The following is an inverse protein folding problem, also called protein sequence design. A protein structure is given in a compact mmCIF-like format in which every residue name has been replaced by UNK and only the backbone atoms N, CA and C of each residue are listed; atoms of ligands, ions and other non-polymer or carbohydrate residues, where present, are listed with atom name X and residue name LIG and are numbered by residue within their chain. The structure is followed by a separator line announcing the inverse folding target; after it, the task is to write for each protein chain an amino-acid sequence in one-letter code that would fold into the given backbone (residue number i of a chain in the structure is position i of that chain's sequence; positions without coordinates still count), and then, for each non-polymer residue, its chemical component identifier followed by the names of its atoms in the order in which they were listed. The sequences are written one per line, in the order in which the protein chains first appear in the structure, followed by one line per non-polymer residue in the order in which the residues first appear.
data_IF_312955744731
#
_entry.id   IF_312955744731
#
_cell.length_a   1.000
_cell.length_b   1.000
_cell.length_c   1.000
_cell.angle_alpha   90.00
_cell.angle_beta   90.00
_cell.angle_gamma   90.00
#
_symmetry.space_group_name_H-M   'P 1'
#
loop_
_entity.id
_entity.type
_entity.pdbx_description
1 polymer ?
#
# COMPACT_ATOMS: atom_id res chain seq x y z
N UNK A 1 -1.97 0.63 -1.09
CA UNK A 1 -1.63 1.68 -0.75
C UNK A 1 -0.36 1.93 0.66
N UNK A 2 0.66 1.19 -0.21
CA UNK A 2 1.79 0.58 1.11
C UNK A 2 2.09 1.90 1.35
N UNK A 3 1.32 2.62 2.54
CA UNK A 3 1.85 4.33 3.01
C UNK A 3 3.37 3.81 3.62
N UNK A 4 4.34 4.61 3.63
CA UNK A 4 5.71 5.00 3.92
C UNK A 4 6.02 4.48 5.34
N UNK A 5 5.40 3.37 5.75
CA UNK A 5 5.58 2.98 7.44
C UNK A 5 6.97 1.75 7.75
N UNK A 6 7.59 2.12 6.58
CA UNK A 6 8.65 0.99 6.80
C UNK A 6 9.69 2.17 7.91
N UNK A 7 10.00 3.27 7.00
CA UNK A 7 10.71 4.28 7.49
C UNK A 7 10.22 5.41 8.77
N UNK A 8 10.12 4.46 10.07
CA UNK A 8 9.25 5.36 11.36
C UNK A 8 10.22 4.88 12.09
N UNK A 9 10.81 5.89 12.76
CA UNK A 9 11.40 6.23 14.34
C UNK A 9 10.53 6.68 15.61
N UNK A 10 10.92 5.47 16.24
CA UNK A 10 10.11 5.26 17.67
C UNK A 10 10.76 6.78 18.52
N UNK A 11 9.82 7.01 19.06
CA UNK A 11 9.71 8.21 19.78
C UNK A 11 10.74 8.09 21.08
N UNK A 12 11.02 9.08 21.95
CA UNK A 12 11.80 8.61 23.16
C UNK A 12 11.02 8.10 23.95
N UNK A 13 11.41 6.70 24.65
CA UNK A 13 10.13 6.11 26.00
C UNK A 13 10.56 7.08 27.10
N UNK A 14 10.09 7.79 27.78
CA UNK A 14 10.07 7.83 29.07
C UNK A 14 11.13 9.35 29.57
N UNK A 15 11.60 9.50 30.20
CA UNK A 15 12.76 10.76 30.76
C UNK A 15 13.92 10.51 30.41
N UNK A 16 14.23 9.52 29.67
CA UNK A 16 15.89 9.09 28.98
C UNK A 16 16.29 10.37 28.29
N UNK A 17 17.30 10.90 28.46
CA UNK A 17 18.26 11.65 27.66
C UNK A 17 18.53 10.98 26.39
N UNK A 18 18.51 11.70 25.09
CA UNK A 18 18.68 11.29 23.87
C UNK A 18 20.18 11.49 23.49
N UNK A 19 21.34 10.40 24.06
CA UNK A 19 22.77 10.69 24.13
C UNK A 19 23.13 11.32 22.80
N UNK A 20 22.26 11.58 21.94
CA UNK A 20 22.85 12.00 20.22
C UNK A 20 21.99 13.56 19.97
N UNK A 21 22.92 14.06 19.76
CA UNK A 21 21.94 15.09 19.30
C UNK A 21 22.73 16.26 18.25
N UNK A 22 23.84 15.23 17.63
CA UNK A 22 23.84 15.69 16.43
C UNK A 22 22.90 15.89 15.18
N UNK A 23 23.22 17.15 14.80
CA UNK A 23 21.98 17.98 13.34
C UNK A 23 23.48 16.94 12.25
N UNK A 24 22.23 16.37 11.18
CA UNK A 24 22.99 16.18 10.17
C UNK A 24 22.78 16.93 9.36
N UNK A 25 23.84 17.77 8.63
CA UNK A 25 23.49 18.72 8.05
C UNK A 25 23.76 18.50 6.37
N UNK A 26 24.81 17.69 6.04
CA UNK A 26 25.69 16.91 5.17
C UNK A 26 25.15 16.42 4.23
N UNK A 27 23.71 17.01 3.69
CA UNK A 27 22.84 15.82 3.01
C UNK A 27 22.20 17.30 1.97
N UNK A 28 22.64 16.62 0.57
CA UNK A 28 21.65 17.67 -0.59
C UNK A 28 20.34 17.30 -0.90
N UNK A 29 19.93 16.04 -0.16
CA UNK A 29 18.26 15.31 -0.05
C UNK A 29 17.44 16.35 0.47
N UNK A 30 18.01 16.09 2.06
CA UNK A 30 16.92 16.65 2.83
C UNK A 30 16.65 18.34 2.86
N UNK A 31 15.17 18.58 2.49
CA UNK A 31 14.83 19.65 3.21
C UNK A 31 14.77 19.86 4.56
N UNK A 32 15.04 21.76 4.92
CA UNK A 32 15.22 21.33 6.07
C UNK A 32 13.79 21.91 6.89
N UNK A 33 13.77 21.37 7.98
CA UNK A 33 12.06 21.31 8.84
C UNK A 33 11.37 22.82 8.51
N UNK A 34 12.68 24.12 8.77
CA UNK A 34 12.11 25.03 9.21
C UNK A 34 11.22 25.74 7.74
N UNK A 35 12.26 25.24 6.49
CA UNK A 35 11.34 25.46 5.32
C UNK A 35 10.24 24.87 5.30
N UNK A 36 9.96 23.74 5.24
CA UNK A 36 8.81 22.68 5.34
C UNK A 36 7.47 23.67 6.28
N UNK A 37 7.92 23.18 7.45
CA UNK A 37 6.93 24.55 8.44
C UNK A 37 6.41 25.65 7.69
N UNK A 38 7.30 26.19 7.17
CA UNK A 38 6.47 27.64 6.34
C UNK A 38 5.29 27.47 5.51
N UNK A 39 5.04 26.04 5.03
CA UNK A 39 3.92 25.62 4.17
C UNK A 39 2.40 25.18 4.44
N UNK A 40 2.39 24.72 6.30
CA UNK A 40 2.14 24.02 7.52
C UNK A 40 0.74 24.51 7.42
N UNK A 41 0.41 25.78 7.26
CA UNK A 41 -0.87 26.68 7.08
C UNK A 41 -1.43 27.08 5.95
N UNK A 42 -0.76 27.23 4.47
CA UNK A 42 -0.86 27.51 3.38
C UNK A 42 -2.40 27.10 2.80
N UNK A 43 -2.86 25.39 3.19
CA UNK A 43 -4.21 25.07 2.96
C UNK A 43 -4.61 24.84 4.29
N UNK A 44 -6.18 25.46 4.02
CA UNK A 44 -7.00 25.90 5.01
C UNK A 44 -7.65 24.22 5.67
N UNK A 45 -7.39 23.64 6.80
CA UNK A 45 -8.59 22.23 7.12
C UNK A 45 -10.24 22.91 6.94
N UNK A 46 -10.79 22.15 6.11
CA UNK A 46 -12.04 22.11 5.89
C UNK A 46 -12.46 22.13 7.63
N UNK A 47 -13.35 23.19 8.55
CA UNK A 47 -14.25 23.26 9.23
C UNK A 47 -15.33 21.71 9.69
N UNK A 48 -14.77 21.11 10.56
CA UNK A 48 -15.52 19.76 10.86
C UNK A 48 -16.66 20.86 11.46
N UNK A 49 -18.06 20.00 10.65
CA UNK A 49 -19.55 20.40 10.80
C UNK A 49 -19.58 19.80 12.42
N UNK A 50 -20.10 20.57 13.30
CA UNK A 50 -21.34 19.96 14.77
C UNK A 50 -21.75 18.97 14.36
N UNK A 51 -21.53 17.68 14.76
CA UNK A 51 -22.53 16.90 15.02
C UNK A 51 -23.74 17.14 15.63
N UNK A 52 -25.02 16.96 14.79
CA UNK A 52 -26.32 17.77 14.87
C UNK A 52 -26.42 16.01 15.20
N UNK A 53 -26.77 15.36 16.08
CA UNK A 53 -27.62 13.97 16.22
C UNK A 53 -29.33 14.25 15.56
N UNK A 54 -29.53 13.46 14.69
CA UNK A 54 -30.45 13.62 13.97
C UNK A 54 -31.66 13.20 14.77
N UNK A 55 -32.26 13.08 16.18
CA UNK A 55 -33.11 12.31 16.51
C UNK A 55 -33.76 12.95 17.65
N UNK A 56 -33.02 13.94 18.15
CA UNK A 56 -33.93 14.71 19.26
C UNK A 56 -33.85 16.25 18.98
N UNK A 57 -32.61 17.38 18.58
CA UNK A 57 -32.87 18.48 18.09
C UNK A 57 -32.67 19.19 19.31
N UNK A 58 -31.70 18.68 20.24
CA UNK A 58 -31.60 19.41 21.42
C UNK A 58 -29.58 19.22 21.50
N UNK A 59 -29.33 20.14 22.40
CA UNK A 59 -27.64 19.81 22.50
C UNK A 59 -27.08 19.39 23.34
N UNK A 60 -26.33 18.31 23.28
CA UNK A 60 -25.39 17.56 24.57
C UNK A 60 -24.84 18.92 25.38
N UNK A 61 -25.63 19.16 26.82
CA UNK A 61 -24.55 19.42 27.93
C UNK A 61 -23.77 18.30 28.17
N UNK A 62 -22.34 18.19 28.35
CA UNK A 62 -21.38 17.38 28.86
C UNK A 62 -21.50 17.87 30.79
N UNK A 63 -21.85 17.06 31.35
CA UNK A 63 -22.54 17.62 32.77
C UNK A 63 -21.31 16.43 33.58
N UNK A 64 -20.08 17.19 33.74
CA UNK A 64 -19.33 16.42 34.62
C UNK A 64 -18.96 16.61 35.90
N UNK A 65 -19.98 16.24 37.11
CA UNK A 65 -19.84 16.63 38.39
C UNK A 65 -19.30 15.18 38.71
N UNK A 66 -18.01 15.46 39.21
CA UNK A 66 -17.48 14.31 40.67
C UNK A 66 -18.26 13.34 41.71
N UNK A 67 -17.50 12.07 41.86
CA UNK A 67 -16.63 11.82 43.16
C UNK A 67 -15.42 11.60 43.06
N UNK A 68 -15.00 12.12 44.21
CA UNK A 68 -13.63 11.98 45.18
C UNK A 68 -13.38 10.77 45.80
N UNK A 69 -11.60 10.38 45.38
CA UNK A 69 -10.82 9.67 46.50
C UNK A 69 -9.48 10.03 46.23
N UNK A 70 -8.87 10.53 47.34
CA UNK A 70 -7.11 11.43 47.03
C UNK A 70 -6.20 10.14 47.28
N UNK A 71 -4.78 11.00 46.26
CA UNK A 71 -3.87 11.62 47.19
C UNK A 71 -2.74 12.30 46.59
N UNK A 72 -2.16 13.58 46.69
CA UNK A 72 -1.04 14.07 46.06
C UNK A 72 -0.72 14.77 44.93
N UNK A 73 -0.30 16.06 44.78
CA UNK A 73 -0.43 17.43 44.12
C UNK A 73 1.10 17.15 43.48
N UNK A 74 0.79 17.05 42.04
CA UNK A 74 1.97 17.97 41.43
C UNK A 74 1.62 18.66 40.22
N UNK A 75 1.79 20.17 39.83
CA UNK A 75 0.77 20.65 39.26
C UNK A 75 0.98 20.53 37.47
N UNK A 76 0.36 20.10 36.30
CA UNK A 76 0.94 20.16 35.35
C UNK A 76 0.22 21.24 34.73
N UNK A 77 0.73 22.14 33.86
CA UNK A 77 0.71 23.17 32.86
C UNK A 77 -0.38 22.50 31.94
N UNK A 78 -1.11 23.12 32.09
CA UNK A 78 -2.57 22.82 30.50
C UNK A 78 -1.86 23.37 29.21
N UNK A 79 -0.86 22.84 28.37
CA UNK A 79 -0.61 22.96 26.94
C UNK A 79 -1.85 22.72 26.57
N UNK A 80 -2.38 23.28 25.44
CA UNK A 80 -3.72 22.99 24.88
C UNK A 80 -2.82 22.54 23.20
N UNK A 81 -2.97 21.18 22.86
CA UNK A 81 -2.24 20.75 21.87
C UNK A 81 -3.86 20.90 20.57
N UNK A 82 -3.87 21.53 20.00
CA UNK A 82 -4.54 21.20 18.94
C UNK A 82 -4.32 20.09 17.75
N UNK A 83 -5.20 19.62 17.74
CA UNK A 83 -5.24 18.01 16.74
C UNK A 83 -5.57 18.85 15.53
N UNK A 84 -4.65 18.46 14.37
CA UNK A 84 -4.77 19.57 13.29
C UNK A 84 -5.51 17.94 12.39
N UNK A 85 -6.58 17.97 11.43
CA UNK A 85 -7.01 16.62 10.67
C UNK A 85 -6.79 16.22 9.73
N UNK A 86 -6.74 15.07 9.64
CA UNK A 86 -6.74 14.42 7.99
C UNK A 86 -7.75 15.21 6.85
N UNK A 87 -7.19 15.09 5.72
CA UNK A 87 -8.30 15.26 4.45
C UNK A 87 -8.26 14.26 3.75
N UNK A 88 -8.86 12.75 4.52
CA UNK A 88 -9.54 11.86 4.08
C UNK A 88 -10.85 11.40 4.04
N UNK A 89 -11.51 12.32 4.82
CA UNK A 89 -12.93 12.45 5.51
C UNK A 89 -13.78 12.87 4.16
N UNK A 90 -14.03 12.34 3.28
CA UNK A 90 -14.98 12.24 1.99
C UNK A 90 -16.22 12.07 3.00
N UNK A 91 -17.04 12.84 3.29
CA UNK A 91 -18.60 12.55 4.14
C UNK A 91 -19.27 13.33 2.97
N UNK A 92 -20.06 12.74 1.52
CA UNK A 92 -20.52 12.82 0.67
C UNK A 92 -21.77 12.63 1.10
N UNK A 93 -22.35 13.83 1.49
CA UNK A 93 -23.77 13.60 2.41
C UNK A 93 -25.10 13.12 1.83
N UNK A 94 -25.30 12.09 1.49
CA UNK A 94 -26.36 11.15 0.39
C UNK A 94 -26.32 9.82 0.77
N UNK A 95 -24.95 9.48 1.31
CA UNK A 95 -24.95 7.41 1.86
C UNK A 95 -25.18 7.45 2.84
N UNK A 96 -25.92 6.52 3.53
CA UNK A 96 -26.56 5.25 4.57
C UNK A 96 -24.93 4.21 5.03
N UNK A 97 -23.76 5.08 5.45
CA UNK A 97 -22.63 4.26 5.09
C UNK A 97 -23.09 3.16 6.07
N UNK A 98 -22.65 1.91 6.22
CA UNK A 98 -23.36 0.86 7.29
C UNK A 98 -22.27 0.79 8.53
N UNK A 99 -23.05 0.33 9.75
CA UNK A 99 -22.44 0.42 10.62
C UNK A 99 -21.13 -0.37 11.21
N UNK A 100 -20.92 -1.16 10.31
CA UNK A 100 -19.40 -1.60 9.90
C UNK A 100 -18.42 -0.61 9.63
N UNK A 101 -18.89 0.47 8.77
CA UNK A 101 -17.89 0.82 7.76
C UNK A 101 -17.17 2.01 9.05
N UNK A 102 -18.25 2.89 9.69
CA UNK A 102 -17.90 3.73 10.45
C UNK A 102 -17.69 3.08 11.77
N UNK A 103 -17.71 1.84 12.24
CA UNK A 103 -17.00 1.19 13.14
C UNK A 103 -15.07 1.02 12.71
N UNK A 104 -15.16 0.42 11.28
CA UNK A 104 -13.84 0.30 10.71
C UNK A 104 -12.90 1.56 10.71
N UNK A 105 -13.32 2.55 10.22
CA UNK A 105 -13.17 4.08 10.08
C UNK A 105 -12.79 4.73 11.44
N UNK A 106 -13.31 4.33 12.46
CA UNK A 106 -13.42 4.93 14.16
C UNK A 106 -12.10 4.00 14.55
N UNK A 107 -11.61 2.42 14.53
CA UNK A 107 -11.21 2.01 14.72
C UNK A 107 -9.39 2.38 14.55
N UNK A 108 -9.50 2.79 12.37
CA UNK A 108 -8.47 2.66 12.13
C UNK A 108 -7.71 4.22 12.44
N UNK A 109 -9.04 5.24 12.46
CA UNK A 109 -8.33 6.32 13.09
C UNK A 109 -7.99 6.64 14.67
N UNK A 110 -8.84 5.72 15.41
CA UNK A 110 -8.04 5.50 16.81
C UNK A 110 -6.69 4.69 16.77
N UNK A 111 -6.20 3.56 15.72
CA UNK A 111 -5.03 3.33 15.30
C UNK A 111 -3.85 4.15 15.33
N UNK A 112 -4.10 4.74 14.23
CA UNK A 112 -3.58 5.96 13.36
C UNK A 112 -3.26 6.92 14.75
N UNK A 113 -3.96 7.19 15.75
CA UNK A 113 -3.82 8.48 16.78
C UNK A 113 -2.73 7.87 17.98
N UNK A 114 -3.14 6.39 18.38
CA UNK A 114 -2.60 5.77 18.96
C UNK A 114 -1.03 5.64 18.18
N UNK A 115 -0.96 4.85 16.66
CA UNK A 115 0.43 5.40 16.41
C UNK A 115 1.11 6.86 16.51
N UNK A 116 0.96 7.34 15.97
CA UNK A 116 1.45 8.47 16.14
C UNK A 116 2.24 9.35 17.15
N UNK A 117 1.63 8.84 18.98
CA UNK A 117 1.96 8.71 20.13
C UNK A 117 3.53 8.07 19.98
N UNK A 118 3.71 7.30 19.42
CA UNK A 118 4.84 6.54 19.35
C UNK A 118 6.52 6.62 18.63
N UNK A 119 6.20 7.29 17.63
CA UNK A 119 6.77 7.64 16.50
C UNK A 119 6.72 9.71 16.33
N UNK A 120 8.14 10.24 16.64
CA UNK A 120 9.10 11.54 16.34
C UNK A 120 8.78 11.93 15.17
N UNK A 121 9.11 10.83 13.99
CA UNK A 121 9.18 10.68 12.51
C UNK A 121 8.72 9.36 11.92
N UNK A 122 7.07 9.87 11.55
CA UNK A 122 6.36 9.19 10.80
C UNK A 122 6.39 8.46 9.53
N UNK A 123 7.53 8.98 8.70
CA UNK A 123 8.06 8.35 7.38
C UNK A 123 8.90 9.98 6.92
N UNK A 124 9.01 9.43 5.93
CA UNK A 124 9.39 10.32 4.64
C UNK A 124 8.52 11.20 3.55
N UNK A 125 8.46 11.85 2.84
CA UNK A 125 8.12 12.15 1.50
C UNK A 125 8.96 12.48 1.04
N UNK A 126 8.97 12.05 -0.20
CA UNK A 126 10.18 11.88 -1.22
C UNK A 126 10.18 12.54 -2.77
N UNK A 127 10.84 13.11 -3.30
CA UNK A 127 10.74 13.63 -4.69
C UNK A 127 11.62 12.54 -5.37
N UNK A 128 11.37 12.30 -6.75
CA UNK A 128 12.23 12.11 -7.66
C UNK A 128 11.84 12.41 -8.99
N UNK A 129 12.84 12.55 -10.02
CA UNK A 129 12.41 12.92 -11.36
C UNK A 129 12.54 11.52 -11.84
N UNK A 130 11.76 11.82 -13.20
CA UNK A 130 11.59 11.18 -14.26
C UNK A 130 12.49 9.72 -14.80
N UNK A 131 13.77 9.95 -14.15
CA UNK A 131 15.14 9.03 -14.53
C UNK A 131 14.84 8.29 -13.82
N UNK A 132 14.13 8.46 -12.39
CA UNK A 132 14.26 7.85 -11.23
C UNK A 132 15.18 8.16 -9.96
N UNK A 133 15.86 8.99 -10.35
CA UNK A 133 16.99 9.78 -9.22
C UNK A 133 16.59 10.07 -8.48
N UNK A 134 16.31 10.06 -7.13
CA UNK A 134 16.07 10.82 -6.08
C UNK A 134 16.22 11.87 -6.06
N UNK A 135 15.57 13.37 -5.63
CA UNK A 135 15.78 14.54 -6.04
C UNK A 135 16.14 15.53 -4.55
N UNK A 136 14.75 14.78 -3.77
CA UNK A 136 14.66 16.14 -2.35
C UNK A 136 13.84 15.01 -1.29
N UNK A 137 13.68 14.82 0.20
CA UNK A 137 13.46 14.06 1.18
C UNK A 137 12.87 15.57 2.02
N UNK A 138 11.83 15.01 2.39
CA UNK A 138 11.06 15.79 3.86
C UNK A 138 10.73 14.56 4.69
N UNK A 139 11.17 15.05 6.07
CA UNK A 139 10.63 13.95 7.05
C UNK A 139 9.19 14.32 7.56
N UNK A 140 8.01 13.79 7.86
CA UNK A 140 7.25 13.66 7.96
C UNK A 140 7.09 13.70 9.75
N UNK A 141 7.05 14.75 10.09
CA UNK A 141 7.56 14.70 11.85
C UNK A 141 5.84 14.88 12.87
N UNK A 142 6.25 13.85 13.51
CA UNK A 142 4.57 14.07 14.21
C UNK A 142 3.12 14.12 13.71
N UNK A 143 3.10 13.81 12.55
CA UNK A 143 1.84 14.16 11.08
C UNK A 143 1.98 12.80 10.41
N UNK A 144 1.06 12.36 9.33
CA UNK A 144 1.03 11.83 8.16
C UNK A 144 0.98 12.77 6.93
N UNK A 145 0.67 12.12 6.27
CA UNK A 145 0.85 13.37 4.13
C UNK A 145 0.23 14.23 4.67
N UNK A 146 0.41 15.06 5.26
CA UNK A 146 0.17 16.51 5.21
C UNK A 146 0.67 17.18 4.14
N UNK A 147 -0.79 18.46 3.49
CA UNK A 147 -0.40 19.04 2.50
C UNK A 147 0.63 20.12 2.32
N UNK A 148 1.48 20.44 3.04
CA UNK A 148 2.57 21.07 3.22
C UNK A 148 3.89 20.33 2.47
N UNK A 149 3.76 19.12 2.72
CA UNK A 149 4.86 18.39 1.97
C UNK A 149 5.06 18.36 0.68
N UNK A 150 3.79 17.96 0.01
CA UNK A 150 4.13 18.28 -1.36
C UNK A 150 4.46 19.67 -1.68
N UNK A 151 3.75 21.02 -0.98
CA UNK A 151 4.10 22.25 -1.59
C UNK A 151 5.39 22.45 -1.25
N UNK A 152 6.15 22.01 -0.21
CA UNK A 152 7.19 22.58 0.09
C UNK A 152 8.59 21.78 -1.29
N UNK A 153 8.37 20.54 -1.47
CA UNK A 153 8.85 19.87 -2.55
C UNK A 153 8.50 21.13 -3.84
N UNK A 154 7.05 21.29 -4.22
CA UNK A 154 6.80 21.87 -4.94
C UNK A 154 7.92 23.26 -5.76
N UNK A 155 7.66 23.90 -4.40
CA UNK A 155 8.45 25.32 -4.16
C UNK A 155 9.66 25.15 -3.99
N UNK A 156 10.08 24.42 -3.81
CA UNK A 156 11.94 23.94 -4.31
C UNK A 156 12.22 23.41 -5.47
N UNK A 157 10.84 23.07 -5.95
CA UNK A 157 11.38 22.27 -7.62
C UNK A 157 11.55 23.53 -8.57
N UNK A 158 10.20 24.47 -8.17
CA UNK A 158 10.19 26.15 -8.89
C UNK A 158 11.42 26.84 -8.60
N UNK A 159 11.92 26.80 -7.17
CA UNK A 159 12.90 27.50 -7.27
C UNK A 159 14.33 27.08 -8.13
N UNK A 160 14.83 25.60 -8.14
CA UNK A 160 15.82 25.08 -8.64
C UNK A 160 15.67 25.01 -10.62
N UNK A 161 14.05 24.39 -10.93
CA UNK A 161 14.08 24.18 -12.45
C UNK A 161 13.20 25.34 -12.82
N UNK A 162 12.43 26.45 -12.20
CA UNK A 162 11.52 27.28 -12.81
C UNK A 162 10.39 27.22 -13.20
N UNK A 163 9.30 26.94 -14.22
CA UNK A 163 8.12 26.87 -14.07
C UNK A 163 7.77 25.68 -14.87
N UNK A 164 8.68 25.47 -16.13
CA UNK A 164 8.31 24.15 -16.91
C UNK A 164 8.53 23.22 -16.10
N UNK A 165 7.87 22.56 -15.44
CA UNK A 165 7.56 21.29 -14.91
C UNK A 165 6.51 20.57 -14.74
N UNK A 166 6.15 19.18 -15.21
CA UNK A 166 5.18 18.38 -14.73
C UNK A 166 6.02 17.31 -13.85
N UNK A 167 4.94 17.57 -12.63
CA UNK A 167 5.06 16.88 -10.88
C UNK A 167 3.55 16.22 -10.95
N UNK A 168 3.72 14.85 -11.04
CA UNK A 168 2.56 13.87 -10.80
C UNK A 168 2.96 13.78 -9.58
N UNK A 169 1.86 13.45 -8.92
CA UNK A 169 1.59 13.22 -7.34
C UNK A 169 0.57 12.82 -7.13
N UNK A 170 0.64 11.37 -6.14
CA UNK A 170 -0.02 10.27 -6.18
C UNK A 170 -1.53 10.29 -4.40
N UNK A 171 -1.64 11.82 -4.35
CA UNK A 171 -2.62 11.92 -3.94
C UNK A 171 -4.00 12.10 -4.99
N UNK A 172 -4.69 11.09 -4.50
CA UNK A 172 -6.07 10.92 -5.53
C UNK A 172 -6.96 12.27 -4.61
N UNK A 173 -6.96 13.38 -4.96
CA UNK A 173 -7.59 14.22 -4.41
C UNK A 173 -9.32 13.73 -5.25
N UNK A 174 -10.02 13.85 -4.09
CA UNK A 174 -11.39 13.26 -4.35
C UNK A 174 -11.95 13.92 -5.11
N UNK A 175 -11.95 14.58 -6.60
CA UNK A 175 -13.08 14.42 -7.55
C UNK A 175 -13.23 13.73 -8.37
N UNK A 176 -13.58 12.74 -8.96
CA UNK A 176 -13.89 11.67 -9.84
C UNK A 176 -14.29 12.02 -11.35
N UNK A 177 -13.73 13.41 -11.49
CA UNK A 177 -13.48 14.23 -12.40
C UNK A 177 -12.61 14.38 -12.93
N UNK A 178 -11.39 14.25 -12.60
CA UNK A 178 -9.75 14.60 -12.82
C UNK A 178 -8.80 13.68 -13.20
N UNK A 179 -9.31 12.25 -13.49
CA UNK A 179 -8.11 11.02 -13.47
C UNK A 179 -7.89 11.50 -15.25
N UNK A 180 -8.15 12.06 -16.10
CA UNK A 180 -8.15 11.93 -17.37
C UNK A 180 -6.95 13.41 -18.06
N UNK A 181 -7.24 14.14 -17.06
CA UNK A 181 -6.08 15.57 -17.79
C UNK A 181 -5.01 15.14 -16.60
N UNK A 182 -5.29 14.36 -15.59
CA UNK A 182 -3.61 14.58 -15.01
C UNK A 182 -3.09 12.71 -15.19
N UNK A 183 -3.89 11.95 -15.95
CA UNK A 183 -3.10 10.64 -16.26
C UNK A 183 -1.79 10.98 -16.51
N UNK A 184 -0.47 10.15 -16.29
CA UNK A 184 0.89 10.39 -16.75
C UNK A 184 0.94 10.14 -18.15
N UNK A 185 0.05 9.31 -18.64
CA UNK A 185 0.40 8.97 -20.26
C UNK A 185 -0.48 9.76 -21.20
N UNK A 186 -1.74 10.60 -20.58
CA UNK A 186 -2.18 12.16 -21.37
C UNK A 186 -1.52 13.06 -21.41
N UNK A 187 -0.74 13.76 -20.26
CA UNK A 187 -0.23 14.63 -20.11
C UNK A 187 1.36 14.60 -21.13
N UNK A 188 1.78 15.55 -22.11
CA UNK A 188 2.09 15.86 -22.91
C UNK A 188 3.68 16.22 -22.28
N UNK A 189 4.77 15.31 -22.79
CA UNK A 189 5.97 15.14 -22.21
C UNK A 189 6.59 14.37 -21.12
N UNK A 190 5.64 13.53 -20.93
CA UNK A 190 5.35 12.68 -19.86
C UNK A 190 6.56 11.25 -20.19
N UNK A 191 6.06 11.50 -22.00
CA UNK A 191 6.67 10.10 -22.75
C UNK A 191 6.02 8.60 -22.47
N UNK A 192 6.84 7.83 -22.45
CA UNK A 192 6.46 6.02 -21.83
C UNK A 192 6.81 6.15 -20.14
N UNK A 193 7.11 6.68 -19.23
CA UNK A 193 7.34 7.05 -18.01
C UNK A 193 6.38 6.23 -17.66
N UNK A 194 5.74 5.47 -16.49
CA UNK A 194 4.98 4.52 -16.01
C UNK A 194 4.18 5.24 -14.74
N UNK A 195 5.49 6.13 -14.12
CA UNK A 195 5.47 7.06 -12.83
C UNK A 195 5.23 5.84 -11.20
N UNK A 196 5.84 4.64 -11.46
CA UNK A 196 6.04 3.48 -10.61
C UNK A 196 7.22 3.49 -9.84
N UNK A 197 8.27 5.10 -10.31
CA UNK A 197 9.43 4.74 -9.49
C UNK A 197 9.16 5.13 -7.96
N UNK A 198 8.58 5.77 -7.64
CA UNK A 198 9.07 5.76 -6.17
C UNK A 198 8.16 4.60 -5.70
N UNK A 199 7.18 3.65 -5.93
CA UNK A 199 6.85 2.71 -5.53
C UNK A 199 8.04 1.92 -5.25
N UNK A 200 8.70 1.48 -6.25
CA UNK A 200 9.65 1.07 -6.33
C UNK A 200 10.91 1.46 -5.23
N UNK A 201 11.41 2.48 -5.31
CA UNK A 201 11.62 3.24 -4.37
C UNK A 201 11.81 2.95 -2.84
N UNK A 202 9.99 3.14 -2.36
CA UNK A 202 10.18 2.70 -1.20
C UNK A 202 9.49 1.67 -0.75
N UNK A 203 9.33 0.16 -1.77
CA UNK A 203 9.77 -1.24 -1.43
C UNK A 203 11.02 -1.29 -1.12
N UNK A 204 12.11 -1.05 -2.01
CA UNK A 204 13.76 -1.09 -1.81
C UNK A 204 14.19 -0.16 -0.51
N UNK A 205 13.39 1.23 0.27
CA UNK A 205 14.14 1.33 1.30
C UNK A 205 12.61 0.17 2.38
N UNK A 206 12.58 -0.31 2.38
CA UNK A 206 11.72 -1.35 3.43
C UNK A 206 12.68 -2.15 4.14
N UNK A 207 14.00 -2.37 3.59
CA UNK A 207 14.89 -3.49 3.79
C UNK A 207 15.55 -2.02 4.95
N UNK A 208 15.46 -0.91 5.07
CA UNK A 208 16.47 0.01 6.22
C UNK A 208 15.27 0.13 7.58
N UNK A 209 14.44 -0.69 7.02
CA UNK A 209 12.92 -0.67 8.60
C UNK A 209 13.76 -1.77 10.06
N UNK A 210 14.03 -2.21 9.67
CA UNK A 210 14.43 -2.81 10.77
C UNK A 210 15.61 -2.25 11.73
N UNK A 211 16.82 -1.41 11.24
CA UNK A 211 17.76 -0.84 11.73
C UNK A 211 17.59 0.46 11.84
N UNK A 212 16.94 1.06 11.42
CA UNK A 212 16.42 3.22 11.62
C UNK A 212 15.54 2.65 12.45
N UNK A 213 14.83 1.95 13.14
CA UNK A 213 13.47 1.84 13.61
C UNK A 213 13.57 2.81 15.09
N UNK A 214 14.82 2.20 15.80
CA UNK A 214 15.46 2.57 16.92
C UNK A 214 16.67 3.19 17.22
N UNK A 215 16.99 4.10 15.54
CA UNK A 215 18.26 4.92 15.83
C UNK A 215 17.86 6.43 16.50
N UNK A 216 19.09 6.92 16.95
CA UNK A 216 18.99 8.44 16.49
C UNK A 216 18.23 9.30 15.97
N UNK A 217 17.79 10.47 15.52
CA UNK A 217 17.57 11.26 14.27
C UNK A 217 18.54 11.05 13.21
N UNK A 218 19.74 11.93 13.98
CA UNK A 218 20.78 11.77 13.37
C UNK A 218 21.08 10.47 12.31
N UNK A 219 21.62 9.12 13.52
CA UNK A 219 21.88 8.28 12.29
C UNK A 219 20.92 7.73 12.22
N UNK A 220 19.79 7.85 11.57
CA UNK A 220 18.46 7.12 10.72
C UNK A 220 18.97 8.44 9.35
N UNK A 221 18.87 9.37 9.61
CA UNK A 221 19.38 10.18 8.01
C UNK A 221 20.84 10.02 7.62
N UNK A 222 21.53 9.84 8.51
CA UNK A 222 22.59 9.12 7.90
C UNK A 222 22.60 7.65 7.34
N UNK A 223 21.63 6.64 7.56
CA UNK A 223 21.80 5.85 6.76
C UNK A 223 20.57 5.70 5.84
N UNK A 224 19.52 6.78 5.62
CA UNK A 224 18.34 7.14 4.80
C UNK A 224 19.45 8.05 3.64
N UNK A 225 20.39 9.12 4.05
CA UNK A 225 21.17 9.32 2.63
C UNK A 225 22.38 8.57 2.38
N UNK A 226 22.96 7.53 3.19
CA UNK A 226 23.64 6.64 2.21
C UNK A 226 22.88 5.82 1.25
N UNK A 227 22.03 5.55 1.36
CA UNK A 227 20.65 4.09 0.83
C UNK A 227 19.95 5.43 -0.48
N UNK A 228 20.20 6.47 -0.51
CA UNK A 228 19.70 7.51 -1.58
C UNK A 228 20.90 7.60 -2.31
N UNK A 229 22.09 8.01 -1.89
CA UNK A 229 23.48 7.78 -2.47
C UNK A 229 23.39 6.83 -3.26
N UNK A 230 23.03 5.66 -3.08
CA UNK A 230 23.55 4.37 -3.71
C UNK A 230 22.30 4.35 -4.99
N UNK A 231 21.18 4.14 -4.25
CA UNK A 231 19.66 4.17 -5.13
C UNK A 231 20.45 5.20 -6.43
N UNK A 232 20.70 6.13 -6.74
CA UNK A 232 21.02 7.47 -7.30
C UNK A 232 21.98 6.62 -8.49
N UNK A 233 23.36 6.42 -7.37
CA UNK A 233 24.13 5.56 -8.11
C UNK A 233 23.92 4.54 -9.12
N UNK A 234 23.19 3.79 -8.73
CA UNK A 234 22.91 2.45 -10.16
C UNK A 234 22.04 3.49 -10.43
N UNK A 235 20.78 4.30 -10.34
CA UNK A 235 19.90 4.87 -11.74
C UNK A 235 21.02 5.39 -12.51
N UNK A 236 21.66 6.54 -11.85
CA UNK A 236 22.58 6.74 -12.96
C UNK A 236 23.60 6.05 -13.65
N UNK A 237 23.86 5.08 -13.35
CA UNK A 237 24.82 3.76 -13.89
C UNK A 237 24.27 3.02 -15.08
N UNK A 238 22.85 3.15 -14.81
CA UNK A 238 21.95 2.57 -15.56
C UNK A 238 21.33 3.26 -16.70
N UNK A 239 21.11 4.64 -16.28
CA UNK A 239 20.36 5.66 -17.07
C UNK A 239 20.75 5.57 -18.75
N UNK A 240 21.54 5.35 -19.10
CA UNK A 240 21.72 5.23 -20.58
C UNK A 240 21.45 3.93 -21.13
N UNK A 241 21.13 2.83 -20.50
CA UNK A 241 20.70 1.50 -21.39
C UNK A 241 19.23 1.98 -20.83
N UNK A 242 18.59 3.16 -19.81
CA UNK A 242 17.07 3.05 -19.90
C UNK A 242 16.86 3.69 -20.97
N UNK A 243 17.50 4.95 -21.08
CA UNK A 243 16.87 5.99 -22.25
C UNK A 243 17.12 5.35 -23.67
N UNK A 244 18.27 4.54 -24.06
CA UNK A 244 18.29 3.64 -25.38
C UNK A 244 17.25 2.62 -25.59
N UNK A 245 16.78 1.70 -24.20
CA UNK A 245 15.49 1.03 -24.32
C UNK A 245 14.65 1.83 -24.88
N UNK A 246 14.52 2.95 -23.93
CA UNK A 246 13.07 3.86 -24.75
C UNK A 246 13.54 4.37 -25.28
N UNK A 247 14.20 4.73 -26.17
CA UNK A 247 14.19 5.26 -27.19
C UNK A 247 13.72 3.90 -28.22
N UNK A 248 14.11 2.81 -28.44
CA UNK A 248 13.85 1.78 -29.15
C UNK A 248 12.22 1.12 -29.14
N UNK A 249 11.99 1.70 -27.33
CA UNK A 249 10.15 1.10 -27.60
C UNK A 249 9.10 2.74 -28.28
N UNK A 250 9.61 3.59 -28.43
CA UNK A 250 9.08 4.74 -28.64
C UNK A 250 9.64 4.45 -30.37
N UNK A 251 10.62 4.34 -31.11
CA UNK A 251 10.24 3.81 -32.04
C UNK A 251 9.71 2.64 -32.85
N UNK A 252 9.44 1.28 -32.09
CA UNK A 252 8.87 0.57 -32.39
C UNK A 252 7.44 0.46 -32.58
N UNK A 253 6.77 1.33 -31.20
CA UNK A 253 5.31 2.23 -31.23
C UNK A 253 4.77 2.76 -32.56
N UNK A 254 5.86 3.60 -32.67
CA UNK A 254 5.66 4.50 -34.06
C UNK A 254 5.47 3.82 -35.52
N UNK A 255 6.73 2.64 -35.84
CA UNK A 255 6.71 1.84 -36.76
C UNK A 255 5.61 1.03 -37.27
N UNK A 256 5.56 0.24 -35.92
CA UNK A 256 4.64 -1.27 -35.94
C UNK A 256 3.76 -0.73 -35.32
N UNK A 257 3.31 -0.17 -33.91
CA UNK A 257 2.21 -0.19 -33.34
C UNK A 257 0.84 0.72 -34.32
N UNK A 258 1.21 2.08 -34.46
CA UNK A 258 0.35 3.05 -35.29
C UNK A 258 -0.09 2.20 -36.80
N UNK A 259 0.73 1.91 -37.33
CA UNK A 259 0.26 1.46 -38.65
C UNK A 259 -0.79 0.46 -38.25
N UNK A 260 -0.67 -0.95 -37.81
CA UNK A 260 -0.88 -1.38 -36.96
C UNK A 260 -2.31 -0.83 -36.44
N UNK A 261 -2.77 0.09 -35.97
CA UNK A 261 -3.44 0.96 -35.18
C UNK A 261 -4.42 1.64 -36.09
N UNK A 262 -3.76 2.12 -37.30
CA UNK A 262 -4.31 2.91 -38.72
C UNK A 262 -5.20 2.10 -39.54
N UNK A 263 -4.38 0.71 -40.00
CA UNK A 263 -4.71 -0.31 -40.57
C UNK A 263 -6.40 -1.11 -39.84
N UNK A 264 -6.13 -1.35 -38.46
CA UNK A 264 -7.36 -1.72 -37.88
C UNK A 264 -8.41 -0.93 -37.23
N UNK A 265 -8.38 0.50 -37.24
CA UNK A 265 -8.99 1.30 -37.25
C UNK A 265 -10.19 1.80 -38.85
N UNK A 266 -9.39 1.58 -39.92
CA UNK A 266 -9.55 1.48 -41.45
C UNK A 266 -10.60 0.71 -41.11
N UNK A 267 -10.49 -0.97 -40.63
CA UNK A 267 -11.15 -2.12 -40.98
C UNK A 267 -12.57 -1.89 -40.25
N UNK A 268 -12.15 -1.45 -39.27
CA UNK A 268 -13.70 -1.75 -38.17
C UNK A 268 -14.22 0.13 -38.53
N UNK A 269 -13.78 0.62 -39.41
CA UNK A 269 -14.43 2.26 -39.97
C UNK A 269 -14.76 2.91 -38.38
N UNK A 270 -13.82 2.89 -37.63
CA UNK A 270 -13.37 3.40 -36.42
C UNK A 270 -12.46 5.04 -36.35
N UNK A 271 -13.18 6.26 -35.82
CA UNK A 271 -12.42 7.20 -35.70
C UNK A 271 -11.65 7.07 -34.52
N UNK A 272 -10.68 8.14 -34.69
CA UNK A 272 -10.14 8.62 -33.62
C UNK A 272 -10.86 9.45 -32.52
N UNK A 273 -11.72 10.34 -32.57
CA UNK A 273 -12.44 10.72 -31.66
C UNK A 273 -13.00 9.57 -31.03
N UNK A 274 -13.42 8.11 -31.57
CA UNK A 274 -14.35 7.09 -31.14
C UNK A 274 -13.44 6.40 -29.68
N UNK A 275 -11.98 6.24 -30.22
CA UNK A 275 -11.32 6.02 -29.22
C UNK A 275 -10.95 7.14 -27.68
N UNK A 276 -11.10 8.44 -28.36
CA UNK A 276 -11.26 9.09 -27.00
C UNK A 276 -11.81 8.89 -26.08
N UNK A 277 -13.58 9.08 -26.81
CA UNK A 277 -14.81 8.88 -26.49
C UNK A 277 -14.95 7.60 -25.29
N UNK A 278 -13.99 6.52 -26.09
CA UNK A 278 -14.30 5.06 -25.33
C UNK A 278 -13.18 5.32 -23.97
N UNK A 279 -11.88 5.59 -24.31
CA UNK A 279 -11.15 6.10 -23.12
C UNK A 279 -11.66 6.87 -22.04
N UNK A 280 -12.74 7.91 -22.09
CA UNK A 280 -13.67 8.82 -21.49
C UNK A 280 -14.21 7.81 -20.65
N UNK A 281 -14.98 6.82 -21.44
CA UNK A 281 -16.65 5.63 -20.34
C UNK A 281 -15.21 4.97 -19.99
N UNK A 282 -14.57 4.29 -20.87
CA UNK A 282 -13.40 3.22 -19.72
C UNK A 282 -13.42 3.42 -18.31
N UNK A 283 -12.68 5.00 -18.14
CA UNK A 283 -12.48 5.16 -16.53
C UNK A 283 -13.46 5.83 -15.79
N UNK A 284 -14.94 6.33 -16.42
CA UNK A 284 -15.82 6.61 -16.03
C UNK A 284 -15.86 5.21 -14.93
N UNK A 285 -16.38 3.91 -15.47
CA UNK A 285 -16.51 3.06 -15.48
C UNK A 285 -15.11 1.95 -14.45
N UNK A 286 -14.33 2.43 -14.40
CA UNK A 286 -12.91 1.81 -14.03
C UNK A 286 -13.60 1.61 -12.42
N UNK A 287 -12.65 0.41 -11.96
CA UNK A 287 -13.64 0.32 -10.77
C UNK A 287 -14.75 -0.28 -10.27
N UNK A 288 -15.87 0.21 -11.18
CA UNK A 288 -16.83 -0.52 -10.62
C UNK A 288 -17.46 -1.59 -11.19
N UNK A 289 -16.53 -3.35 -10.78
CA UNK A 289 -16.85 -4.18 -11.27
C UNK A 289 -18.65 -4.42 -10.98
N UNK A 290 -19.30 -4.72 -12.05
CA UNK A 290 -20.73 -5.20 -12.22
C UNK A 290 -20.58 -6.23 -10.76
N UNK A 291 -21.80 -6.25 -10.06
CA UNK A 291 -22.16 -6.42 -8.73
C UNK A 291 -22.69 -8.14 -9.43
N UNK A 292 -22.43 -8.83 -10.65
CA UNK A 292 -22.56 -10.05 -10.91
C UNK A 292 -21.29 -10.41 -10.97
N UNK A 293 -20.50 -9.51 -11.82
CA UNK A 293 -18.67 -10.08 -11.57
C UNK A 293 -18.52 -10.72 -10.67
N UNK A 294 -18.49 -9.78 -9.34
CA UNK A 294 -17.69 -10.40 -8.54
C UNK A 294 -17.98 -11.68 -7.70
N UNK A 295 -19.01 -12.01 -7.81
CA UNK A 295 -19.46 -13.07 -7.60
C UNK A 295 -19.20 -14.37 -8.78
N UNK A 296 -19.32 -13.70 -9.81
CA UNK A 296 -18.46 -14.93 -10.65
C UNK A 296 -16.93 -14.81 -10.48
N UNK A 297 -16.30 -14.05 -10.69
CA UNK A 297 -14.61 -14.11 -10.06
C UNK A 297 -14.06 -14.75 -8.69
N UNK A 298 -15.32 -14.50 -7.58
CA UNK A 298 -15.17 -15.31 -6.73
C UNK A 298 -15.18 -16.84 -6.98
N UNK A 299 -15.99 -17.19 -7.50
CA UNK A 299 -16.52 -18.73 -7.97
C UNK A 299 -15.33 -19.31 -8.34
N UNK A 300 -14.70 -18.86 -9.53
CA UNK A 300 -13.60 -18.71 -10.34
C UNK A 300 -11.97 -18.77 -9.80
N UNK A 301 -12.02 -18.03 -9.04
CA UNK A 301 -10.82 -18.22 -7.94
C UNK A 301 -11.59 -19.55 -7.24
N UNK A 302 -12.48 -19.53 -6.70
CA UNK A 302 -12.24 -20.95 -5.76
C UNK A 302 -12.05 -22.37 -6.51
N UNK A 303 -12.72 -22.42 -7.53
CA UNK A 303 -12.75 -23.58 -8.77
C UNK A 303 -11.22 -24.02 -9.03
N UNK A 304 -10.30 -22.65 -9.38
CA UNK A 304 -8.90 -22.68 -9.53
C UNK A 304 -8.44 -23.21 -8.35
N UNK A 305 -8.73 -22.69 -7.35
CA UNK A 305 -8.31 -23.00 -6.06
C UNK A 305 -8.53 -24.77 -5.63
N UNK A 306 -9.74 -25.15 -5.80
CA UNK A 306 -9.78 -26.43 -5.51
C UNK A 306 -9.53 -27.46 -6.72
N UNK A 307 -9.57 -26.50 -7.71
CA UNK A 307 -8.30 -27.51 -8.75
C UNK A 307 -6.63 -27.88 -8.60
N UNK A 308 -6.40 -26.74 -7.89
CA UNK A 308 -4.63 -26.55 -7.45
C UNK A 308 -4.82 -27.79 -6.10
N UNK A 309 -5.64 -27.53 -5.24
CA UNK A 309 -5.36 -28.65 -4.02
C UNK A 309 -5.77 -30.27 -4.56
N UNK A 310 -6.18 -30.37 -5.09
CA UNK A 310 -7.00 -31.40 -5.99
C UNK A 310 -5.55 -32.57 -6.51
N UNK A 311 -5.00 -31.59 -7.44
CA UNK A 311 -3.66 -31.80 -7.86
C UNK A 311 -2.80 -32.42 -6.54
N UNK A 312 -2.87 -31.41 -5.67
CA UNK A 312 -2.09 -31.63 -4.42
C UNK A 312 -2.26 -33.23 -3.73
N UNK A 313 -3.36 -33.15 -3.44
CA UNK A 313 -4.44 -34.34 -2.48
C UNK A 313 -3.58 -35.67 -2.98
N UNK A 314 -3.91 -35.65 -4.88
CA UNK A 314 -3.67 -36.86 -5.69
C UNK A 314 -1.88 -37.41 -5.79
N UNK A 315 -1.06 -36.03 -5.53
CA UNK A 315 -0.15 -36.21 -5.19
C UNK A 315 0.53 -36.81 -4.00
N UNK A 316 -0.21 -36.34 -2.96
CA UNK A 316 0.27 -36.25 -1.37
C UNK A 316 -0.35 -37.95 -0.91
N UNK A 317 -1.55 -38.20 -2.13
CA UNK A 317 -1.75 -39.73 -1.62
C UNK A 317 -0.75 -40.54 -2.46
N UNK A 318 -0.48 -40.67 -3.43
CA UNK A 318 0.27 -40.89 -4.33
C UNK A 318 1.70 -41.35 -3.32
N UNK A 319 2.50 -40.23 -2.88
CA UNK A 319 3.44 -40.55 -2.15
C UNK A 319 3.18 -41.50 -1.00
N UNK A 320 2.41 -40.85 0.02
CA UNK A 320 1.93 -42.17 1.05
C UNK A 320 1.54 -43.15 0.06
N UNK A 321 0.80 -43.56 -0.60
CA UNK A 321 0.99 -45.18 -1.30
C UNK A 321 2.33 -45.44 -1.67
N UNK A 322 3.10 -45.04 -2.57
CA UNK A 322 4.08 -45.30 -3.24
C UNK A 322 5.07 -45.74 -1.54
N UNK A 323 4.72 -44.90 -0.39
CA UNK A 323 6.10 -45.46 0.43
C UNK A 323 5.48 -46.76 1.50
N UNK A 324 4.21 -47.49 0.74
CA UNK A 324 4.36 -48.83 1.01
C UNK A 324 5.26 -49.80 0.05
N UNK A 325 5.82 -50.93 0.56
CA UNK A 325 6.94 -51.37 -0.24
C UNK A 325 5.69 -52.24 -1.07
N UNK A 326 6.32 -52.74 -2.19
CA UNK A 326 5.84 -53.60 -3.66
C UNK A 326 5.46 -54.54 -3.04
N UNK A 327 6.24 -55.53 -2.64
CA UNK A 327 6.61 -56.64 -1.75
C UNK A 327 5.81 -57.05 -0.42
N UNK A 328 4.82 -56.08 0.56
CA UNK A 328 4.02 -55.85 1.76
C UNK A 328 3.79 -57.31 2.39
N UNK A 329 4.76 -57.94 3.43
CA UNK A 329 4.90 -58.83 4.19
C UNK A 329 4.34 -58.88 5.52
N UNK A 330 3.13 -58.98 6.29
CA UNK A 330 3.08 -58.93 6.99
C UNK A 330 4.21 -59.99 8.36
N UNK A 331 5.13 -59.24 8.48
CA UNK A 331 5.92 -59.53 9.65
C UNK A 331 5.81 -59.06 10.96
N UNK A 332 6.03 -60.35 12.07
CA UNK A 332 5.93 -60.22 13.70
C UNK A 332 6.81 -59.23 14.07
N UNK A 333 7.34 -58.30 15.09
CA UNK A 333 8.48 -57.58 15.17
C UNK A 333 9.61 -58.88 15.94
N UNK A 334 10.61 -59.07 14.70
CA UNK A 334 11.41 -59.65 15.56
C UNK A 334 13.17 -58.88 15.01
N UNK A 335 14.19 -59.01 15.66
CA UNK A 335 15.12 -58.30 15.92
C UNK A 335 15.81 -58.06 14.49
N UNK A 336 15.20 -56.84 13.91
CA UNK A 336 15.79 -56.45 12.68
C UNK A 336 16.50 -55.23 13.09
N UNK A 337 16.85 -54.72 12.31
CA UNK A 337 17.59 -52.96 12.38
C UNK A 337 16.59 -52.03 12.19
N UNK A 338 15.60 -52.29 11.78
CA UNK A 338 14.84 -51.25 11.15
C UNK A 338 14.24 -50.23 12.32
N UNK A 339 15.14 -48.60 12.67
CA UNK A 339 14.60 -47.34 13.30
C UNK A 339 13.07 -47.30 12.88
N UNK A 340 12.56 -47.73 14.01
CA UNK A 340 10.98 -48.04 13.97
C UNK A 340 10.75 -46.29 14.18
N UNK A 341 11.20 -45.43 15.12
CA UNK A 341 10.81 -44.20 15.21
C UNK A 341 11.01 -43.28 13.77
N UNK A 342 12.27 -43.66 13.11
CA UNK A 342 12.37 -42.75 11.54
C UNK A 342 11.78 -43.19 10.88
N UNK A 343 11.11 -44.19 10.37
CA UNK A 343 9.92 -44.71 9.92
C UNK A 343 8.89 -44.27 10.38
N UNK A 344 8.24 -44.48 11.35
CA UNK A 344 6.79 -43.96 11.83
C UNK A 344 7.05 -42.32 11.16
N UNK A 345 7.83 -41.73 11.89
CA UNK A 345 7.59 -40.16 11.97
C UNK A 345 7.74 -40.02 10.46
N UNK A 346 8.53 -40.62 9.37
CA UNK A 346 8.02 -39.99 7.77
C UNK A 346 6.93 -40.72 7.23
N UNK A 347 6.40 -41.77 7.77
CA UNK A 347 4.70 -42.26 7.14
C UNK A 347 3.70 -41.03 8.02
N UNK A 348 3.42 -41.03 9.36
CA UNK A 348 2.98 -40.15 9.68
C UNK A 348 3.09 -38.57 9.23
N UNK A 349 4.36 -38.20 8.86
CA UNK A 349 4.57 -36.78 8.14
C UNK A 349 3.66 -37.11 6.33
N UNK A 350 3.81 -38.23 5.83
CA UNK A 350 3.29 -38.27 4.86
C UNK A 350 1.73 -38.26 4.49
N UNK A 351 1.24 -38.95 6.02
CA UNK A 351 -0.58 -39.03 5.98
C UNK A 351 -0.97 -37.64 6.41
N UNK A 352 -0.24 -37.28 7.59
CA UNK A 352 -0.73 -35.82 7.80
C UNK A 352 -0.77 -34.67 7.05
N UNK A 353 0.20 -34.67 5.71
CA UNK A 353 -0.09 -34.36 4.97
C UNK A 353 -0.82 -33.84 3.55
N UNK A 354 -1.39 -35.56 3.71
CA UNK A 354 -2.55 -35.90 2.84
C UNK A 354 -4.09 -35.66 3.64
N UNK A 355 -4.04 -35.87 4.82
CA UNK A 355 -5.24 -35.28 5.30
C UNK A 355 -5.46 -33.97 5.39
N UNK A 356 -4.44 -33.21 5.76
CA UNK A 356 -4.65 -31.60 5.71
C UNK A 356 -4.96 -31.25 3.92
N UNK A 357 -4.40 -31.74 2.96
CA UNK A 357 -4.60 -31.61 2.30
C UNK A 357 -6.52 -31.80 1.18
N UNK A 358 -6.57 -33.26 2.41
CA UNK A 358 -8.04 -33.68 1.64
C UNK A 358 -9.18 -32.98 2.47
N UNK A 359 -8.50 -32.33 3.62
CA UNK A 359 -9.76 -31.81 4.46
C UNK A 359 -10.04 -30.14 3.93
N UNK A 360 -8.85 -29.58 3.13
CA UNK A 360 -8.81 -28.42 2.63
C UNK A 360 -9.57 -28.57 1.35
N UNK A 361 -9.21 -30.13 0.47
CA UNK A 361 -9.91 -30.24 -0.67
C UNK A 361 -11.45 -29.94 -0.40
N UNK A 362 -12.13 -30.66 0.67
CA UNK A 362 -13.69 -31.09 0.96
C UNK A 362 -14.30 -29.66 1.30
N UNK A 363 -13.76 -28.86 1.96
CA UNK A 363 -14.30 -27.45 2.54
C UNK A 363 -13.79 -26.65 1.28
N UNK A 364 -13.35 -26.50 0.96
CA UNK A 364 -13.41 -25.96 -1.13
C UNK A 364 -14.54 -26.17 -2.16
N UNK A 365 -14.54 -27.51 -2.00
CA UNK A 365 -15.63 -28.09 -2.78
C UNK A 365 -16.92 -27.93 -2.11
N UNK A 366 -17.20 -28.14 -0.70
CA UNK A 366 -18.16 -27.48 0.00
C UNK A 366 -18.75 -26.20 -0.47
N UNK A 367 -18.13 -25.53 -0.84
CA UNK A 367 -17.57 -23.35 -0.70
C UNK A 367 -18.29 -23.73 -2.66
N UNK A 368 -17.71 -23.92 -3.26
CA UNK A 368 -17.67 -24.24 -5.20
C UNK A 368 -19.37 -24.88 -4.98
N UNK A 369 -19.17 -26.09 -4.62
CA UNK A 369 -21.24 -26.66 -4.78
C UNK A 369 -21.94 -25.76 -4.07
N UNK A 370 -21.82 -24.85 -3.02
CA UNK A 370 -22.64 -23.46 -2.12
C UNK A 370 -23.01 -22.63 -3.37
N UNK A 371 -21.89 -21.93 -3.98
CA UNK A 371 -21.86 -21.05 -4.65
C UNK A 371 -22.67 -21.24 -6.33
N UNK A 372 -22.54 -22.61 -6.67
CA UNK A 372 -23.38 -23.19 -7.71
C UNK A 372 -24.71 -23.40 -7.51
N UNK A 373 -25.17 -23.76 -6.41
CA UNK A 373 -26.57 -23.62 -6.38
C UNK A 373 -27.16 -22.39 -6.31
N UNK A 374 -26.19 -21.66 -5.66
CA UNK A 374 -27.01 -20.06 -5.41
C UNK A 374 -27.03 -19.53 -7.00
N UNK A 375 -25.93 -20.00 -7.87
CA UNK A 375 -25.57 -18.85 -9.00
C UNK A 375 -26.51 -20.09 -10.02
N UNK A 376 -27.19 -20.79 -10.19
CA UNK A 376 -27.91 -21.58 -10.70
C UNK A 376 -27.10 -22.88 -11.53
N UNK A 377 -25.85 -22.65 -11.54
CA UNK A 377 -24.66 -23.24 -12.28
C UNK A 377 -25.03 -25.48 -12.54
N UNK A 378 -25.77 -25.59 -13.17
CA UNK A 378 -26.46 -27.18 -13.53
C UNK A 378 -25.48 -27.90 -13.92
N UNK A 379 -23.81 -27.37 -14.45
CA UNK A 379 -22.86 -28.25 -15.14
C UNK A 379 -21.64 -27.52 -14.95
N UNK A 380 -20.56 -27.77 -14.38
CA UNK A 380 -19.23 -27.66 -14.16
C UNK A 380 -18.31 -27.87 -15.41
#
# INVERSE_FOLDING_TARGET
MDNNNSLKQIAQVGSRACGDMHNFKASNYFLLRDFVDCYANEVKSRPRSKKVDACSGQPVQDDDEAESDGDGDVPSMKTSMMVEGDLTDSDDGNVTTAPCVTNWKAAASEDHKRMWAIFDEAGIFVAACRHGLVLWVADMVQSGELTKYPLAILAKALEVFGIRLIVPYDIGLAAKQRSMQNHPNVIKGMGLEDGETLEHLFSASNSLASVIRYMSPYRRHVLIDLFFQQWNNEKYSNLSLMLYNNCIQALKIINEDLVTLANTMQTLGVSHDDLIKWSLKHFETLGQKPPWDVHTIAYVEKLQEWCAVHVQVETAHAQFVSSIPSDYTFVLPSAGTVDYYTEASHTQKLETKWHYSEERERMLLHEVATMEVKMGIMRR
#
